data_IF_917425454334
#
_entry.id   IF_917425454334
#
_cell.length_a   1.000
_cell.length_b   1.000
_cell.length_c   1.000
_cell.angle_alpha   90.00
_cell.angle_beta   90.00
_cell.angle_gamma   90.00
#
_symmetry.space_group_name_H-M   'P 1'
#
loop_
_entity.id
_entity.type
_entity.pdbx_description
1 polymer ?
2 water ?
#
# COMPACT_ATOMS: atom_id res chain seq x y z
N UNK A 7 -12.20 31.76 -11.40
CA UNK A 7 -11.50 30.74 -12.21
C UNK A 7 -11.29 29.48 -11.38
N UNK A 8 -12.27 28.60 -11.39
CA UNK A 8 -12.20 27.37 -10.67
C UNK A 8 -11.34 26.22 -11.28
N UNK A 9 -10.96 26.27 -12.56
CA UNK A 9 -10.14 25.26 -13.20
C UNK A 9 -8.72 25.48 -12.78
N UNK A 10 -7.90 24.45 -12.89
CA UNK A 10 -6.49 24.59 -12.51
C UNK A 10 -5.78 25.68 -13.32
N UNK A 11 -5.02 26.56 -12.65
CA UNK A 11 -4.29 27.63 -13.34
C UNK A 11 -3.37 27.03 -14.40
N UNK A 12 -3.25 27.72 -15.53
CA UNK A 12 -2.40 27.27 -16.62
C UNK A 12 -1.00 26.92 -16.15
N UNK A 13 -0.49 27.67 -15.17
CA UNK A 13 0.86 27.40 -14.67
C UNK A 13 0.92 26.02 -14.04
N UNK A 14 -0.16 25.58 -13.41
CA UNK A 14 -0.23 24.25 -12.81
C UNK A 14 -0.40 23.18 -13.88
N UNK A 15 -1.16 23.47 -14.93
CA UNK A 15 -1.23 22.54 -16.06
C UNK A 15 0.17 22.28 -16.61
N UNK A 16 0.96 23.35 -16.77
CA UNK A 16 2.29 23.21 -17.36
C UNK A 16 3.24 22.46 -16.44
N UNK A 17 3.24 22.81 -15.15
CA UNK A 17 4.11 22.08 -14.23
C UNK A 17 3.72 20.61 -14.18
N UNK A 18 2.42 20.33 -14.25
CA UNK A 18 2.00 18.93 -14.22
C UNK A 18 2.48 18.17 -15.46
N UNK A 19 2.44 18.83 -16.63
CA UNK A 19 2.98 18.19 -17.83
C UNK A 19 4.41 17.75 -17.60
N UNK A 20 5.20 18.54 -16.87
CA UNK A 20 6.58 18.20 -16.58
C UNK A 20 6.71 17.03 -15.62
N UNK A 21 5.67 16.72 -14.84
CA UNK A 21 5.66 15.57 -13.94
C UNK A 21 5.14 14.30 -14.59
N UNK A 22 4.60 14.37 -15.81
CA UNK A 22 4.03 13.17 -16.41
C UNK A 22 4.99 11.99 -16.51
N UNK A 23 6.30 12.15 -16.72
CA UNK A 23 7.17 10.96 -16.71
C UNK A 23 7.09 10.16 -15.42
N UNK A 24 7.01 10.83 -14.26
CA UNK A 24 6.83 10.14 -12.98
C UNK A 24 5.55 9.31 -13.02
N UNK A 25 4.44 9.94 -13.41
CA UNK A 25 3.15 9.30 -13.35
C UNK A 25 3.03 8.18 -14.37
N UNK A 26 3.54 8.38 -15.58
CA UNK A 26 3.47 7.35 -16.61
C UNK A 26 4.22 6.10 -16.16
N UNK A 27 5.38 6.28 -15.55
CA UNK A 27 6.15 5.14 -15.06
C UNK A 27 5.40 4.42 -13.95
N UNK A 28 4.74 5.17 -13.06
CA UNK A 28 4.09 4.61 -11.89
C UNK A 28 2.76 3.94 -12.14
N UNK A 29 2.14 4.15 -13.30
CA UNK A 29 0.80 3.63 -13.58
C UNK A 29 0.73 2.79 -14.85
N UNK A 30 1.86 2.41 -15.43
CA UNK A 30 1.85 1.67 -16.67
C UNK A 30 1.00 0.41 -16.54
N UNK A 31 0.23 0.11 -17.58
CA UNK A 31 -0.79 -0.94 -17.53
C UNK A 31 -0.14 -2.29 -17.82
N UNK A 32 0.69 -2.74 -16.87
CA UNK A 32 1.43 -3.98 -16.99
C UNK A 32 1.66 -4.55 -15.60
N UNK A 33 2.27 -5.74 -15.55
CA UNK A 33 2.37 -6.50 -14.30
C UNK A 33 3.67 -6.23 -13.53
N UNK A 34 4.45 -5.23 -13.94
CA UNK A 34 5.68 -4.87 -13.24
C UNK A 34 5.32 -3.84 -12.16
N UNK A 35 5.58 -4.11 -10.88
CA UNK A 35 5.10 -3.21 -9.83
C UNK A 35 5.68 -1.81 -9.94
N UNK A 36 4.95 -0.84 -9.41
CA UNK A 36 5.42 0.53 -9.35
C UNK A 36 6.60 0.62 -8.39
N UNK A 37 7.74 1.18 -8.81
CA UNK A 37 8.86 1.35 -7.88
C UNK A 37 8.49 2.16 -6.65
N UNK A 38 9.01 1.74 -5.50
CA UNK A 38 8.68 2.37 -4.24
C UNK A 38 8.92 3.87 -4.20
N UNK A 39 10.00 4.32 -4.85
CA UNK A 39 10.36 5.73 -4.74
C UNK A 39 9.33 6.65 -5.39
N UNK A 40 8.51 6.15 -6.32
CA UNK A 40 7.58 7.03 -7.02
C UNK A 40 6.41 7.45 -6.15
N UNK A 41 6.09 6.71 -5.11
CA UNK A 41 4.95 7.04 -4.25
C UNK A 41 5.11 8.40 -3.58
N UNK A 42 6.28 8.63 -2.98
CA UNK A 42 6.56 9.90 -2.34
C UNK A 42 6.64 11.02 -3.38
N UNK A 43 7.12 10.68 -4.59
CA UNK A 43 7.25 11.66 -5.65
C UNK A 43 5.85 12.17 -5.97
N UNK A 44 4.90 11.24 -6.08
CA UNK A 44 3.51 11.55 -6.38
C UNK A 44 2.92 12.41 -5.28
N UNK A 45 3.10 11.99 -4.02
CA UNK A 45 2.61 12.78 -2.90
C UNK A 45 3.12 14.22 -2.97
N UNK A 46 4.39 14.41 -3.32
CA UNK A 46 4.92 15.75 -3.43
C UNK A 46 4.18 16.57 -4.50
N UNK A 47 3.79 15.93 -5.61
CA UNK A 47 3.02 16.62 -6.63
C UNK A 47 1.74 17.18 -6.03
N UNK A 48 1.05 16.39 -5.20
CA UNK A 48 -0.22 16.86 -4.65
C UNK A 48 -0.02 18.06 -3.73
N UNK A 49 1.14 18.17 -3.09
CA UNK A 49 1.42 19.28 -2.18
C UNK A 49 1.88 20.55 -2.89
N UNK A 50 2.14 20.49 -4.20
CA UNK A 50 2.65 21.68 -4.89
C UNK A 50 1.65 22.81 -4.87
N UNK A 51 0.37 22.52 -5.11
CA UNK A 51 -0.65 23.55 -5.15
C UNK A 51 -2.01 22.87 -5.29
N UNK A 52 -3.09 23.59 -5.03
CA UNK A 52 -4.42 23.01 -5.31
C UNK A 52 -4.58 22.63 -6.77
N UNK A 53 -4.07 23.46 -7.67
CA UNK A 53 -4.15 23.17 -9.10
C UNK A 53 -3.46 21.88 -9.47
N UNK A 54 -2.31 21.63 -8.85
CA UNK A 54 -1.53 20.44 -9.10
C UNK A 54 -2.36 19.24 -8.68
N UNK A 55 -2.97 19.34 -7.50
CA UNK A 55 -3.81 18.29 -6.97
C UNK A 55 -4.95 17.97 -7.95
N UNK A 56 -5.57 19.01 -8.50
CA UNK A 56 -6.66 18.80 -9.43
C UNK A 56 -6.19 18.08 -10.69
N UNK A 57 -5.04 18.49 -11.24
CA UNK A 57 -4.50 17.81 -12.42
C UNK A 57 -4.17 16.36 -12.10
N UNK A 58 -3.58 16.13 -10.92
CA UNK A 58 -3.24 14.76 -10.51
C UNK A 58 -4.49 13.89 -10.38
N UNK A 59 -5.56 14.43 -9.80
CA UNK A 59 -6.78 13.65 -9.68
C UNK A 59 -7.35 13.31 -11.05
N UNK A 60 -7.36 14.27 -11.97
CA UNK A 60 -7.87 13.98 -13.32
C UNK A 60 -7.11 12.80 -13.92
N UNK A 61 -5.78 12.81 -13.80
CA UNK A 61 -4.96 11.76 -14.39
C UNK A 61 -5.27 10.42 -13.73
N UNK A 62 -5.26 10.39 -12.40
CA UNK A 62 -5.41 9.10 -11.71
C UNK A 62 -6.81 8.52 -11.91
N UNK A 63 -7.86 9.35 -11.85
CA UNK A 63 -9.20 8.82 -12.06
C UNK A 63 -9.40 8.35 -13.50
N UNK A 64 -8.80 9.05 -14.46
CA UNK A 64 -8.88 8.59 -15.85
C UNK A 64 -8.26 7.21 -15.99
N UNK A 65 -7.06 7.02 -15.43
CA UNK A 65 -6.39 5.73 -15.50
C UNK A 65 -7.17 4.65 -14.74
N UNK A 66 -7.75 5.01 -13.58
CA UNK A 66 -8.49 4.02 -12.81
C UNK A 66 -9.67 3.50 -13.61
N UNK A 67 -10.36 4.39 -14.29
CA UNK A 67 -11.56 4.00 -15.03
C UNK A 67 -11.21 3.23 -16.28
N UNK A 68 -10.14 3.62 -16.98
CA UNK A 68 -9.82 3.12 -18.32
C UNK A 68 -8.86 1.95 -18.38
N UNK A 69 -7.95 1.79 -17.42
CA UNK A 69 -6.92 0.76 -17.51
C UNK A 69 -7.50 -0.63 -17.31
N UNK A 70 -6.75 -1.63 -17.75
CA UNK A 70 -6.97 -3.00 -17.33
C UNK A 70 -6.69 -3.12 -15.84
N UNK A 71 -6.94 -4.31 -15.30
CA UNK A 71 -6.74 -4.52 -13.87
C UNK A 71 -5.36 -4.13 -13.39
N UNK A 72 -4.33 -4.33 -14.22
CA UNK A 72 -2.97 -4.03 -13.78
C UNK A 72 -2.81 -2.55 -13.45
N UNK A 73 -3.24 -1.68 -14.35
CA UNK A 73 -3.15 -0.25 -14.08
C UNK A 73 -4.10 0.21 -13.00
N UNK A 74 -5.29 -0.39 -12.93
CA UNK A 74 -6.21 -0.04 -11.85
C UNK A 74 -5.57 -0.31 -10.50
N UNK A 75 -4.91 -1.45 -10.37
CA UNK A 75 -4.28 -1.82 -9.11
C UNK A 75 -3.21 -0.81 -8.72
N UNK A 76 -2.38 -0.39 -9.68
CA UNK A 76 -1.36 0.61 -9.38
C UNK A 76 -1.99 1.92 -8.92
N UNK A 77 -3.02 2.39 -9.61
CA UNK A 77 -3.67 3.63 -9.20
C UNK A 77 -4.22 3.50 -7.79
N UNK A 78 -4.88 2.37 -7.47
CA UNK A 78 -5.45 2.20 -6.14
C UNK A 78 -4.39 2.21 -5.06
N UNK A 79 -3.23 1.62 -5.33
CA UNK A 79 -2.12 1.67 -4.37
C UNK A 79 -1.62 3.09 -4.20
N UNK A 80 -1.52 3.84 -5.29
CA UNK A 80 -1.10 5.23 -5.21
C UNK A 80 -2.10 6.05 -4.38
N UNK A 81 -3.39 5.86 -4.65
CA UNK A 81 -4.41 6.60 -3.92
C UNK A 81 -4.36 6.28 -2.42
N UNK A 82 -4.15 5.02 -2.06
CA UNK A 82 -4.07 4.69 -0.64
C UNK A 82 -2.86 5.35 0.00
N UNK A 83 -1.71 5.38 -0.70
CA UNK A 83 -0.54 6.09 -0.19
C UNK A 83 -0.85 7.57 0.02
N UNK A 84 -1.57 8.18 -0.92
CA UNK A 84 -1.92 9.59 -0.80
C UNK A 84 -2.84 9.87 0.38
N UNK A 85 -3.61 8.88 0.85
CA UNK A 85 -4.40 9.09 2.07
C UNK A 85 -3.53 9.38 3.27
N UNK A 86 -2.31 8.85 3.30
CA UNK A 86 -1.39 9.05 4.42
C UNK A 86 -0.34 10.12 4.16
N UNK A 87 -0.07 10.46 2.90
CA UNK A 87 1.06 11.33 2.57
C UNK A 87 0.72 12.49 1.65
N UNK A 88 -0.49 12.52 1.08
CA UNK A 88 -0.86 13.57 0.15
C UNK A 88 -1.49 14.77 0.83
N UNK A 89 -1.74 15.80 0.03
CA UNK A 89 -2.31 17.03 0.54
C UNK A 89 -3.77 16.86 0.97
N UNK A 90 -4.17 17.63 1.96
CA UNK A 90 -5.54 17.61 2.46
C UNK A 90 -6.53 17.98 1.36
N UNK A 91 -6.11 18.86 0.46
CA UNK A 91 -6.95 19.29 -0.64
C UNK A 91 -7.18 18.12 -1.57
N UNK A 92 -6.11 17.37 -1.88
CA UNK A 92 -6.27 16.22 -2.76
C UNK A 92 -7.27 15.24 -2.17
N UNK A 93 -7.17 14.97 -0.90
CA UNK A 93 -8.12 14.09 -0.24
C UNK A 93 -9.58 14.58 -0.32
N UNK A 94 -9.81 15.88 -0.14
CA UNK A 94 -11.11 16.47 -0.27
C UNK A 94 -11.68 16.21 -1.66
N UNK A 95 -10.92 16.49 -2.71
CA UNK A 95 -11.41 16.22 -4.05
C UNK A 95 -11.56 14.72 -4.35
N UNK A 96 -10.70 13.87 -3.83
CA UNK A 96 -10.91 12.45 -4.01
C UNK A 96 -12.21 12.05 -3.34
N UNK A 97 -12.47 12.56 -2.15
CA UNK A 97 -13.73 12.21 -1.48
C UNK A 97 -14.93 12.55 -2.38
N UNK A 98 -14.88 13.73 -3.00
CA UNK A 98 -15.95 14.14 -3.91
C UNK A 98 -16.21 13.14 -5.04
N UNK A 99 -15.18 12.40 -5.45
CA UNK A 99 -15.29 11.45 -6.51
C UNK A 99 -15.31 10.01 -5.98
N UNK A 100 -15.94 9.79 -4.83
CA UNK A 100 -16.04 8.48 -4.24
C UNK A 100 -16.75 7.47 -5.12
N UNK A 101 -17.58 7.93 -6.07
CA UNK A 101 -18.24 6.99 -6.98
C UNK A 101 -17.23 6.14 -7.73
N UNK A 102 -16.05 6.69 -8.06
CA UNK A 102 -15.03 5.94 -8.78
C UNK A 102 -14.44 4.83 -7.92
N UNK A 103 -14.37 5.06 -6.60
CA UNK A 103 -13.83 4.06 -5.70
C UNK A 103 -14.82 2.91 -5.55
N UNK A 104 -16.11 3.24 -5.41
CA UNK A 104 -17.13 2.20 -5.38
C UNK A 104 -17.09 1.38 -6.68
N UNK A 105 -16.94 2.05 -7.83
CA UNK A 105 -16.85 1.34 -9.10
C UNK A 105 -15.68 0.36 -9.12
N UNK A 106 -14.52 0.79 -8.63
CA UNK A 106 -13.36 -0.11 -8.59
C UNK A 106 -13.58 -1.29 -7.66
N UNK A 107 -14.26 -1.08 -6.53
CA UNK A 107 -14.54 -2.16 -5.61
C UNK A 107 -15.52 -3.17 -6.20
N UNK A 108 -16.21 -2.80 -7.29
CA UNK A 108 -17.14 -3.66 -8.00
C UNK A 108 -16.57 -4.22 -9.31
N UNK A 109 -15.28 -4.04 -9.57
CA UNK A 109 -14.67 -4.50 -10.81
C UNK A 109 -14.82 -6.01 -10.98
N UNK A 110 -15.43 -6.42 -12.09
CA UNK A 110 -15.67 -7.82 -12.37
C UNK A 110 -15.61 -8.01 -13.88
N UNK A 111 -15.40 -9.26 -14.30
CA UNK A 111 -15.33 -9.57 -15.71
C UNK A 111 -15.10 -11.05 -15.97
N UNK A 112 -14.78 -11.40 -17.20
CA UNK A 112 -14.57 -12.80 -17.53
C UNK A 112 -13.19 -13.25 -17.08
N UNK A 113 -13.07 -14.50 -16.61
CA UNK A 113 -11.80 -14.99 -16.08
C UNK A 113 -10.68 -14.95 -17.11
N UNK A 114 -9.44 -14.80 -16.61
CA UNK A 114 -8.27 -14.83 -17.46
C UNK A 114 -7.90 -16.29 -17.72
N UNK A 115 -7.38 -16.61 -18.91
CA UNK A 115 -6.99 -18.00 -19.16
C UNK A 115 -5.93 -18.54 -18.21
N UNK A 116 -4.97 -17.72 -17.80
CA UNK A 116 -3.92 -18.20 -16.89
C UNK A 116 -4.26 -17.96 -15.43
N UNK A 117 -4.72 -16.76 -15.09
CA UNK A 117 -4.79 -16.33 -13.70
C UNK A 117 -6.20 -16.34 -13.14
N UNK A 118 -7.18 -16.72 -13.94
CA UNK A 118 -8.54 -16.85 -13.50
C UNK A 118 -9.10 -15.52 -13.03
N UNK A 119 -9.74 -15.47 -11.88
CA UNK A 119 -10.23 -14.20 -11.41
C UNK A 119 -9.31 -13.50 -10.39
N UNK A 120 -8.03 -13.84 -10.31
CA UNK A 120 -7.21 -13.26 -9.29
C UNK A 120 -6.98 -11.76 -9.42
N UNK A 121 -6.81 -11.26 -10.64
CA UNK A 121 -6.61 -9.83 -10.83
C UNK A 121 -7.83 -9.05 -10.41
N UNK A 122 -9.02 -9.50 -10.74
CA UNK A 122 -10.23 -8.84 -10.31
C UNK A 122 -10.27 -8.81 -8.79
N UNK A 123 -9.93 -9.93 -8.15
CA UNK A 123 -9.93 -10.02 -6.71
C UNK A 123 -9.00 -8.99 -6.08
N UNK A 124 -7.78 -8.92 -6.59
CA UNK A 124 -6.78 -7.99 -6.10
C UNK A 124 -7.31 -6.56 -6.19
N UNK A 125 -7.81 -6.20 -7.36
CA UNK A 125 -8.34 -4.87 -7.59
C UNK A 125 -9.44 -4.52 -6.59
N UNK A 126 -10.37 -5.44 -6.39
CA UNK A 126 -11.48 -5.19 -5.47
C UNK A 126 -10.98 -5.02 -4.04
N UNK A 127 -10.02 -5.85 -3.62
CA UNK A 127 -9.51 -5.76 -2.26
C UNK A 127 -8.72 -4.47 -2.04
N UNK A 128 -8.00 -4.00 -3.08
CA UNK A 128 -7.29 -2.73 -2.98
C UNK A 128 -8.27 -1.57 -2.88
N UNK A 129 -9.40 -1.65 -3.60
CA UNK A 129 -10.39 -0.59 -3.50
C UNK A 129 -11.11 -0.60 -2.15
N UNK A 130 -11.36 -1.80 -1.59
CA UNK A 130 -11.92 -1.90 -0.25
C UNK A 130 -10.95 -1.30 0.78
N UNK A 131 -9.65 -1.54 0.59
CA UNK A 131 -8.65 -0.99 1.49
C UNK A 131 -8.65 0.54 1.40
N UNK A 132 -8.67 1.07 0.18
CA UNK A 132 -8.76 2.52 0.01
C UNK A 132 -10.03 3.07 0.67
N UNK A 133 -11.17 2.43 0.42
CA UNK A 133 -12.42 2.91 1.00
C UNK A 133 -12.43 2.91 2.51
N UNK A 134 -11.88 1.87 3.13
CA UNK A 134 -11.85 1.82 4.59
C UNK A 134 -11.04 2.96 5.17
N UNK A 135 -9.99 3.39 4.48
CA UNK A 135 -9.20 4.52 4.97
C UNK A 135 -9.85 5.85 4.63
N UNK A 136 -10.32 6.02 3.40
CA UNK A 136 -10.83 7.32 2.96
C UNK A 136 -12.19 7.62 3.55
N UNK A 137 -13.05 6.61 3.68
CA UNK A 137 -14.45 6.84 4.08
C UNK A 137 -14.67 6.76 5.58
N UNK A 138 -13.66 6.41 6.37
CA UNK A 138 -13.88 6.19 7.81
C UNK A 138 -13.61 7.45 8.64
N UNK B 8 17.58 -25.17 9.41
CA UNK B 8 16.24 -24.64 9.64
C UNK B 8 16.31 -23.20 10.13
N UNK B 9 17.02 -23.00 11.23
CA UNK B 9 17.16 -21.67 11.81
C UNK B 9 18.12 -20.82 10.97
N UNK B 10 18.00 -19.48 11.07
CA UNK B 10 18.89 -18.61 10.29
C UNK B 10 20.30 -18.53 10.88
N UNK B 11 21.31 -18.56 10.02
CA UNK B 11 22.70 -18.49 10.43
C UNK B 11 22.97 -17.29 11.34
N UNK B 12 23.89 -17.48 12.29
CA UNK B 12 24.25 -16.42 13.23
C UNK B 12 24.70 -15.14 12.51
N UNK B 13 25.42 -15.29 11.41
CA UNK B 13 25.89 -14.12 10.68
C UNK B 13 24.73 -13.28 10.17
N UNK B 14 23.61 -13.93 9.83
CA UNK B 14 22.41 -13.21 9.41
C UNK B 14 21.70 -12.57 10.59
N UNK B 15 21.68 -13.25 11.75
CA UNK B 15 21.18 -12.61 12.96
C UNK B 15 21.93 -11.33 13.24
N UNK B 16 23.25 -11.40 13.11
CA UNK B 16 24.13 -10.26 13.36
C UNK B 16 23.81 -9.10 12.43
N UNK B 17 23.82 -9.38 11.13
CA UNK B 17 23.52 -8.35 10.14
C UNK B 17 22.16 -7.73 10.42
N UNK B 18 21.18 -8.58 10.69
CA UNK B 18 19.83 -8.14 10.97
C UNK B 18 19.84 -7.10 12.08
N UNK B 19 20.52 -7.39 13.19
CA UNK B 19 20.58 -6.47 14.29
C UNK B 19 20.98 -5.07 13.83
N UNK B 20 21.87 -4.99 12.84
CA UNK B 20 22.31 -3.70 12.32
C UNK B 20 21.20 -2.98 11.53
N UNK B 21 20.19 -3.72 11.06
CA UNK B 21 19.07 -3.15 10.34
C UNK B 21 17.91 -2.74 11.25
N UNK B 22 17.96 -3.08 12.53
CA UNK B 22 16.84 -2.77 13.41
C UNK B 22 16.48 -1.29 13.46
N UNK B 23 17.40 -0.33 13.34
CA UNK B 23 16.94 1.07 13.33
C UNK B 23 15.94 1.36 12.23
N UNK B 24 16.13 0.78 11.04
CA UNK B 24 15.17 0.92 9.94
C UNK B 24 13.81 0.39 10.36
N UNK B 25 13.80 -0.84 10.87
CA UNK B 25 12.54 -1.49 11.19
C UNK B 25 11.84 -0.82 12.35
N UNK B 26 12.59 -0.40 13.37
CA UNK B 26 11.95 0.25 14.51
C UNK B 26 11.27 1.54 14.07
N UNK B 27 11.91 2.29 13.17
CA UNK B 27 11.30 3.52 12.67
C UNK B 27 10.05 3.22 11.87
N UNK B 28 10.07 2.16 11.06
CA UNK B 28 8.98 1.86 10.16
C UNK B 28 7.77 1.21 10.79
N UNK B 29 7.87 0.71 12.03
CA UNK B 29 6.78 0.00 12.68
C UNK B 29 6.39 0.59 14.03
N UNK B 30 6.86 1.78 14.35
CA UNK B 30 6.56 2.36 15.65
C UNK B 30 5.05 2.41 15.87
N UNK B 31 4.63 2.08 17.08
CA UNK B 31 3.22 1.87 17.40
C UNK B 31 2.56 3.22 17.71
N UNK B 32 2.42 4.03 16.65
CA UNK B 32 1.85 5.36 16.75
C UNK B 32 1.17 5.69 15.43
N UNK B 33 0.51 6.85 15.38
CA UNK B 33 -0.36 7.18 14.27
C UNK B 33 0.32 8.00 13.17
N UNK B 34 1.64 8.14 13.22
CA UNK B 34 2.40 8.84 12.17
C UNK B 34 2.78 7.81 11.11
N UNK B 35 2.38 7.99 9.85
CA UNK B 35 2.63 6.95 8.85
C UNK B 35 4.11 6.66 8.65
N UNK B 36 4.39 5.45 8.22
CA UNK B 36 5.75 5.06 7.88
C UNK B 36 6.21 5.82 6.63
N UNK B 37 7.38 6.47 6.67
CA UNK B 37 7.88 7.16 5.46
C UNK B 37 8.04 6.22 4.27
N UNK B 38 7.72 6.75 3.08
CA UNK B 38 7.76 5.94 1.88
C UNK B 38 9.12 5.28 1.62
N UNK B 39 10.19 6.02 1.89
CA UNK B 39 11.50 5.49 1.62
C UNK B 39 11.86 4.21 2.39
N UNK B 40 11.28 3.99 3.58
CA UNK B 40 11.55 2.77 4.33
C UNK B 40 11.06 1.50 3.68
N UNK B 41 10.02 1.54 2.84
CA UNK B 41 9.55 0.33 2.22
C UNK B 41 10.58 -0.39 1.37
N UNK B 42 11.21 0.29 0.41
CA UNK B 42 12.23 -0.36 -0.39
C UNK B 42 13.46 -0.76 0.47
N UNK B 43 13.81 0.03 1.46
CA UNK B 43 14.89 -0.39 2.36
C UNK B 43 14.59 -1.71 3.06
N UNK B 44 13.36 -1.90 3.51
CA UNK B 44 12.95 -3.18 4.08
C UNK B 44 12.95 -4.28 3.02
N UNK B 45 12.47 -4.02 1.82
CA UNK B 45 12.57 -4.98 0.77
C UNK B 45 14.04 -5.40 0.51
N UNK B 46 14.96 -4.46 0.49
CA UNK B 46 16.37 -4.79 0.34
C UNK B 46 16.87 -5.76 1.42
N UNK B 47 16.39 -5.59 2.63
CA UNK B 47 16.73 -6.50 3.71
C UNK B 47 16.34 -7.94 3.39
N UNK B 48 15.17 -8.13 2.79
CA UNK B 48 14.73 -9.48 2.48
C UNK B 48 15.60 -10.13 1.41
N UNK B 49 16.14 -9.33 0.49
CA UNK B 49 16.98 -9.85 -0.58
C UNK B 49 18.42 -10.12 -0.16
N UNK B 50 18.85 -9.70 1.03
CA UNK B 50 20.24 -9.91 1.43
C UNK B 50 20.59 -11.39 1.47
N UNK B 51 19.70 -12.21 2.02
CA UNK B 51 19.93 -13.64 2.15
C UNK B 51 18.62 -14.28 2.63
N UNK B 52 18.48 -15.60 2.48
CA UNK B 52 17.33 -16.25 3.10
C UNK B 52 17.28 -16.04 4.61
N UNK B 53 18.43 -16.13 5.26
CA UNK B 53 18.51 -15.91 6.70
C UNK B 53 18.01 -14.52 7.12
N UNK B 54 18.40 -13.51 6.37
CA UNK B 54 17.91 -12.18 6.60
C UNK B 54 16.35 -12.14 6.51
N UNK B 55 15.81 -12.84 5.51
CA UNK B 55 14.37 -12.92 5.32
C UNK B 55 13.72 -13.55 6.55
N UNK B 56 14.33 -14.60 7.07
CA UNK B 56 13.78 -15.27 8.24
C UNK B 56 13.75 -14.34 9.45
N UNK B 57 14.84 -13.61 9.68
CA UNK B 57 14.87 -12.66 10.80
C UNK B 57 13.82 -11.57 10.62
N UNK B 58 13.68 -11.07 9.39
CA UNK B 58 12.72 -10.03 9.09
C UNK B 58 11.29 -10.53 9.34
N UNK B 59 10.98 -11.74 8.92
CA UNK B 59 9.64 -12.27 9.15
C UNK B 59 9.38 -12.43 10.65
N UNK B 60 10.37 -12.92 11.41
CA UNK B 60 10.18 -13.04 12.86
C UNK B 60 9.81 -11.71 13.46
N UNK B 61 10.54 -10.66 13.09
CA UNK B 61 10.29 -9.33 13.63
C UNK B 61 8.91 -8.85 13.27
N UNK B 62 8.53 -8.94 11.99
CA UNK B 62 7.26 -8.39 11.54
C UNK B 62 6.09 -9.14 12.13
N UNK B 63 6.15 -10.47 12.20
CA UNK B 63 5.04 -11.21 12.78
C UNK B 63 4.94 -10.97 14.27
N UNK B 64 6.07 -10.81 14.97
CA UNK B 64 6.00 -10.47 16.38
C UNK B 64 5.25 -9.16 16.58
N UNK B 65 5.62 -8.14 15.79
CA UNK B 65 4.95 -6.85 15.91
C UNK B 65 3.48 -6.93 15.50
N UNK B 66 3.18 -7.72 14.46
CA UNK B 66 1.79 -7.84 14.01
C UNK B 66 0.93 -8.43 15.11
N UNK B 67 1.46 -9.40 15.83
CA UNK B 67 0.69 -10.06 16.87
C UNK B 67 0.57 -9.17 18.10
N UNK B 68 1.64 -8.46 18.45
CA UNK B 68 1.74 -7.77 19.74
C UNK B 68 1.32 -6.29 19.74
N UNK B 69 1.45 -5.58 18.62
CA UNK B 69 1.22 -4.13 18.61
C UNK B 69 -0.27 -3.80 18.73
N UNK B 70 -0.54 -2.55 19.12
CA UNK B 70 -1.86 -1.97 18.94
C UNK B 70 -2.16 -1.84 17.45
N UNK B 71 -3.40 -1.41 17.15
CA UNK B 71 -3.81 -1.28 15.76
C UNK B 71 -2.86 -0.45 14.91
N UNK B 72 -2.27 0.60 15.49
CA UNK B 72 -1.38 1.46 14.71
C UNK B 72 -0.19 0.68 14.17
N UNK B 73 0.49 -0.08 15.04
CA UNK B 73 1.62 -0.87 14.60
C UNK B 73 1.20 -2.03 13.70
N UNK B 74 0.06 -2.65 13.98
CA UNK B 74 -0.42 -3.72 13.10
C UNK B 74 -0.62 -3.20 11.69
N UNK B 75 -1.21 -2.01 11.57
CA UNK B 75 -1.46 -1.43 10.26
C UNK B 75 -0.14 -1.19 9.51
N UNK B 76 0.87 -0.66 10.19
CA UNK B 76 2.16 -0.46 9.54
C UNK B 76 2.76 -1.77 9.06
N UNK B 77 2.72 -2.81 9.90
CA UNK B 77 3.25 -4.10 9.49
C UNK B 77 2.51 -4.63 8.27
N UNK B 78 1.18 -4.52 8.26
CA UNK B 78 0.42 -5.03 7.13
C UNK B 78 0.75 -4.29 5.85
N UNK B 79 0.98 -2.98 5.92
CA UNK B 79 1.38 -2.24 4.72
C UNK B 79 2.76 -2.68 4.25
N UNK B 80 3.67 -2.91 5.19
CA UNK B 80 5.01 -3.38 4.83
C UNK B 80 4.92 -4.75 4.17
N UNK B 81 4.13 -5.66 4.75
CA UNK B 81 4.01 -6.99 4.16
C UNK B 81 3.42 -6.94 2.76
N UNK B 82 2.41 -6.08 2.54
CA UNK B 82 1.85 -5.97 1.20
C UNK B 82 2.89 -5.45 0.21
N UNK B 83 3.70 -4.47 0.63
CA UNK B 83 4.78 -3.99 -0.23
C UNK B 83 5.75 -5.12 -0.57
N UNK B 84 6.11 -5.94 0.42
CA UNK B 84 7.02 -7.05 0.18
C UNK B 84 6.46 -8.08 -0.79
N UNK B 85 5.13 -8.18 -0.93
CA UNK B 85 4.57 -9.08 -1.93
C UNK B 85 4.99 -8.68 -3.34
N UNK B 86 5.22 -7.40 -3.58
CA UNK B 86 5.61 -6.92 -4.90
C UNK B 86 7.10 -6.71 -5.05
N UNK B 87 7.84 -6.56 -3.95
CA UNK B 87 9.23 -6.13 -3.99
C UNK B 87 10.18 -6.98 -3.17
N UNK B 88 9.69 -7.91 -2.35
CA UNK B 88 10.56 -8.71 -1.53
C UNK B 88 11.05 -9.95 -2.26
N UNK B 89 11.95 -10.68 -1.61
CA UNK B 89 12.50 -11.88 -2.21
C UNK B 89 11.44 -12.97 -2.29
N UNK B 90 11.61 -13.86 -3.27
CA UNK B 90 10.69 -14.99 -3.40
C UNK B 90 10.74 -15.87 -2.16
N UNK B 91 11.90 -16.01 -1.54
CA UNK B 91 12.00 -16.82 -0.33
C UNK B 91 11.18 -16.19 0.80
N UNK B 92 11.24 -14.87 0.94
CA UNK B 92 10.43 -14.21 1.96
C UNK B 92 8.95 -14.51 1.76
N UNK B 93 8.49 -14.46 0.53
CA UNK B 93 7.09 -14.76 0.25
C UNK B 93 6.72 -16.19 0.59
N UNK B 94 7.59 -17.15 0.30
CA UNK B 94 7.38 -18.50 0.67
C UNK B 94 7.20 -18.66 2.15
N UNK B 95 8.11 -18.09 2.95
CA UNK B 95 7.95 -18.22 4.39
C UNK B 95 6.75 -17.45 4.92
N UNK B 96 6.42 -16.30 4.34
CA UNK B 96 5.21 -15.62 4.73
C UNK B 96 3.96 -16.50 4.48
N UNK B 97 3.89 -17.17 3.32
CA UNK B 97 2.76 -18.08 3.06
C UNK B 97 2.69 -19.19 4.09
N UNK B 98 3.84 -19.64 4.58
CA UNK B 98 3.86 -20.68 5.59
C UNK B 98 3.22 -20.20 6.92
N UNK B 99 3.21 -18.89 7.15
CA UNK B 99 2.65 -18.33 8.37
C UNK B 99 1.33 -17.60 8.11
N UNK B 100 0.52 -18.16 7.21
CA UNK B 100 -0.77 -17.55 6.89
C UNK B 100 -1.71 -17.45 8.07
N UNK B 101 -1.53 -18.27 9.11
CA UNK B 101 -2.38 -18.15 10.29
C UNK B 101 -2.34 -16.74 10.87
N UNK B 102 -1.18 -16.07 10.78
CA UNK B 102 -1.06 -14.73 11.34
C UNK B 102 -1.84 -13.71 10.54
N UNK B 103 -1.96 -13.93 9.22
CA UNK B 103 -2.73 -13.03 8.38
C UNK B 103 -4.21 -13.17 8.67
N UNK B 104 -4.67 -14.41 8.84
CA UNK B 104 -6.05 -14.63 9.23
C UNK B 104 -6.35 -13.97 10.58
N UNK B 105 -5.43 -14.08 11.53
CA UNK B 105 -5.61 -13.44 12.83
C UNK B 105 -5.77 -11.93 12.69
N UNK B 106 -4.92 -11.29 11.87
CA UNK B 106 -5.02 -9.85 11.68
C UNK B 106 -6.33 -9.46 11.02
N UNK B 107 -6.82 -10.27 10.07
CA UNK B 107 -8.07 -9.96 9.41
C UNK B 107 -9.26 -10.11 10.35
N UNK B 108 -9.06 -10.74 11.50
CA UNK B 108 -10.08 -10.91 12.51
C UNK B 108 -9.91 -9.96 13.70
N UNK B 109 -8.99 -8.99 13.60
CA UNK B 109 -8.76 -8.05 14.70
C UNK B 109 -10.03 -7.30 15.05
N UNK B 110 -10.45 -7.41 16.31
CA UNK B 110 -11.66 -6.76 16.79
C UNK B 110 -11.49 -6.40 18.26
N UNK B 111 -12.30 -5.48 18.71
CA UNK B 111 -12.22 -5.09 20.09
C UNK B 111 -13.30 -4.14 20.47
N UNK B 112 -13.25 -3.63 21.70
CA UNK B 112 -14.28 -2.69 22.05
C UNK B 112 -13.93 -1.43 21.37
N UNK B 113 -14.93 -0.70 20.89
CA UNK B 113 -14.54 0.53 20.21
C UNK B 113 -14.02 1.61 21.13
N UNK B 114 -13.34 2.57 20.53
CA UNK B 114 -12.77 3.66 21.23
C UNK B 114 -13.54 4.96 21.02
N UNK B 115 -13.14 6.01 21.73
CA UNK B 115 -13.60 7.38 21.43
C UNK B 115 -12.57 8.23 20.61
N UNK B 116 -11.37 7.74 20.22
CA UNK B 116 -10.47 8.52 19.38
C UNK B 116 -11.24 8.53 18.06
N UNK B 117 -11.45 7.36 17.48
CA UNK B 117 -12.19 7.25 16.22
C UNK B 117 -13.09 6.01 16.09
N UNK B 118 -13.84 5.68 17.14
CA UNK B 118 -14.74 4.58 17.10
C UNK B 118 -13.99 3.32 16.71
N UNK B 119 -14.54 2.57 15.78
CA UNK B 119 -13.82 1.39 15.37
C UNK B 119 -13.14 1.55 14.01
N UNK B 120 -12.75 2.78 13.69
CA UNK B 120 -12.10 3.07 12.43
C UNK B 120 -10.76 2.36 12.32
N UNK B 121 -10.02 2.25 13.43
CA UNK B 121 -8.72 1.61 13.35
C UNK B 121 -8.84 0.10 13.18
N UNK B 122 -9.78 -0.54 13.90
CA UNK B 122 -10.03 -1.96 13.67
C UNK B 122 -10.39 -2.22 12.22
N UNK B 123 -11.25 -1.39 11.65
CA UNK B 123 -11.70 -1.59 10.27
C UNK B 123 -10.54 -1.47 9.30
N UNK B 124 -9.65 -0.49 9.54
CA UNK B 124 -8.51 -0.30 8.65
C UNK B 124 -7.55 -1.48 8.74
N UNK B 125 -7.30 -2.00 9.95
CA UNK B 125 -6.44 -3.17 10.09
C UNK B 125 -7.02 -4.35 9.33
N UNK B 126 -8.31 -4.60 9.50
CA UNK B 126 -8.94 -5.75 8.85
C UNK B 126 -8.88 -5.61 7.33
N UNK B 127 -9.11 -4.41 6.81
CA UNK B 127 -9.08 -4.21 5.37
C UNK B 127 -7.67 -4.33 4.82
N UNK B 128 -6.66 -3.91 5.58
CA UNK B 128 -5.29 -4.09 5.15
C UNK B 128 -4.92 -5.58 5.12
N UNK B 129 -5.44 -6.36 6.08
CA UNK B 129 -5.15 -7.78 6.09
C UNK B 129 -5.87 -8.50 4.96
N UNK B 130 -7.11 -8.07 4.64
CA UNK B 130 -7.82 -8.62 3.49
C UNK B 130 -7.07 -8.32 2.19
N UNK B 131 -6.50 -7.12 2.08
CA UNK B 131 -5.74 -6.74 0.90
C UNK B 131 -4.50 -7.62 0.77
N UNK B 132 -3.80 -7.82 1.88
CA UNK B 132 -2.64 -8.68 1.91
C UNK B 132 -3.03 -10.09 1.46
N UNK B 133 -4.07 -10.63 2.08
CA UNK B 133 -4.54 -11.96 1.76
C UNK B 133 -4.89 -12.14 0.29
N UNK B 134 -5.61 -11.20 -0.27
CA UNK B 134 -5.93 -11.31 -1.65
C UNK B 134 -4.68 -11.31 -2.54
N UNK B 135 -3.70 -10.50 -2.25
CA UNK B 135 -2.50 -10.52 -3.01
C UNK B 135 -1.67 -11.77 -2.81
N UNK B 136 -1.49 -12.18 -1.59
CA UNK B 136 -0.71 -13.35 -1.33
C UNK B 136 -1.32 -14.67 -1.74
N UNK B 137 -2.63 -14.83 -1.57
CA UNK B 137 -3.28 -16.10 -1.87
C UNK B 137 -3.96 -16.24 -3.22
N UNK B 138 -4.18 -15.20 -3.98
CA UNK B 138 -4.80 -15.37 -5.25
C UNK B 138 -3.80 -16.05 -6.14
#
# INVERSE_FOLDING_TARGET
GPLGSMAAAPPLRDRLSFLHRLPILLKGTSDDDVPCPGYLFEEIAKISHESPGSSQCLLEYLLSRLHSSSGHGKLKVLKILLYLCSHGSSFFLLILKRNSAFIQEAAAFAGPPDPLHGNSLYQKVRAAAQDLGSTLFSDTVLPLA
GPLGSMAAAPPLRDRLSFLHRLPILLKGTSDDDVPCPGYLFEEIAKISHESPGSSQCLLEYLLSRLHSSSGHGKLKVLKILLYLCSHGSSFFLLILKRNSAFIQEAAAFAGPPDPLHGNSLYQKVRAAAQDLGSTLFSDTVLPLA
#
